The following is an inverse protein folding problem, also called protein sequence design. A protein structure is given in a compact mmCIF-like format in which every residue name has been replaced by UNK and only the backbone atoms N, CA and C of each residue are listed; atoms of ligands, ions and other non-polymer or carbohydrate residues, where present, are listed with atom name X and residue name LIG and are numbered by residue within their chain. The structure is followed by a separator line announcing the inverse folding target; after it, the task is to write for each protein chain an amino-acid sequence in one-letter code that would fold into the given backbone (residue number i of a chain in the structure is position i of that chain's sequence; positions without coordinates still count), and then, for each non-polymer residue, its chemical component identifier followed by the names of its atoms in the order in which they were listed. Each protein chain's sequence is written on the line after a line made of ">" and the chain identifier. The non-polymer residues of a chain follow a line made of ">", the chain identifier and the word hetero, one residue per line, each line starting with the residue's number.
data_IF_884044922174
#
_entry.id   IF_884044922174
#
_cell.length_a   1.000
_cell.length_b   1.000
_cell.length_c   1.000
_cell.angle_alpha   90.00
_cell.angle_beta   90.00
_cell.angle_gamma   90.00
#
_symmetry.space_group_name_H-M   'P 1'
#
loop_
_entity.id
_entity.type
_entity.pdbx_description
1 polymer ?
#
# COMPACT_ATOMS: atom_id res chain seq x y z
N UNK A 1 -15.71 -8.88 52.38
CA UNK A 1 -14.44 -9.47 51.86
C UNK A 1 -15.45 -9.60 50.04
N UNK A 2 -16.24 -10.08 49.98
CA UNK A 2 -16.60 -9.88 48.62
C UNK A 2 -16.51 -8.53 48.04
N UNK A 3 -17.34 -7.78 48.23
CA UNK A 3 -17.48 -6.33 48.07
C UNK A 3 -16.16 -5.50 47.49
N UNK A 4 -15.03 -5.90 47.88
CA UNK A 4 -13.87 -5.12 46.84
C UNK A 4 -13.51 -6.19 46.00
N UNK A 5 -13.62 -7.60 45.99
CA UNK A 5 -13.22 -7.83 44.51
C UNK A 5 -14.28 -7.94 43.56
N UNK A 6 -15.63 -7.03 43.41
CA UNK A 6 -16.56 -6.80 42.89
C UNK A 6 -16.41 -5.68 42.41
N UNK A 7 -16.04 -3.98 43.18
CA UNK A 7 -15.43 -3.24 42.66
C UNK A 7 -14.33 -3.05 42.21
N UNK A 8 -13.12 -3.92 42.32
CA UNK A 8 -12.49 -3.90 41.39
C UNK A 8 -12.45 -3.89 40.06
N UNK A 9 -13.09 -5.32 40.03
CA UNK A 9 -13.79 -6.18 38.71
C UNK A 9 -14.72 -5.26 37.88
N UNK A 10 -15.36 -4.61 38.77
CA UNK A 10 -16.05 -3.47 37.84
C UNK A 10 -15.60 -1.77 37.29
N UNK A 11 -14.08 -1.86 38.34
CA UNK A 11 -13.14 -1.12 37.71
C UNK A 11 -12.93 -1.43 36.89
N UNK A 12 -12.18 -2.62 36.23
CA UNK A 12 -11.48 -3.26 34.98
C UNK A 12 -12.36 -3.00 33.94
N UNK A 13 -13.59 -3.25 34.23
CA UNK A 13 -14.67 -3.69 32.93
C UNK A 13 -14.53 -2.22 32.80
N UNK A 14 -14.71 -1.25 33.61
CA UNK A 14 -15.59 0.37 33.29
C UNK A 14 -14.41 0.52 32.50
N UNK A 15 -12.53 0.64 33.03
CA UNK A 15 -11.45 0.99 31.74
C UNK A 15 -11.34 0.31 30.99
N UNK A 16 -12.09 -1.01 30.52
CA UNK A 16 -11.64 -1.84 29.44
C UNK A 16 -12.27 -1.31 28.48
N UNK A 17 -13.94 -0.84 28.99
CA UNK A 17 -15.03 -0.01 28.06
C UNK A 17 -14.55 1.64 27.43
N UNK A 18 -13.78 2.38 28.76
CA UNK A 18 -13.59 3.31 27.96
C UNK A 18 -12.43 3.40 27.54
N UNK A 19 -11.45 2.54 26.92
CA UNK A 19 -10.48 2.29 26.37
C UNK A 19 -11.34 1.97 24.88
N UNK A 20 -11.81 1.06 24.84
CA UNK A 20 -12.28 0.52 23.78
C UNK A 20 -13.40 1.55 23.32
N UNK A 21 -13.73 2.40 23.62
CA UNK A 21 -14.45 3.75 23.58
C UNK A 21 -13.94 5.04 22.65
N UNK A 22 -12.45 4.95 23.33
CA UNK A 22 -11.52 5.71 22.85
C UNK A 22 -10.78 5.06 22.01
N UNK A 23 -10.62 3.92 21.53
CA UNK A 23 -10.20 2.95 20.14
C UNK A 23 -10.81 3.66 19.24
N UNK A 24 -12.28 3.24 19.25
CA UNK A 24 -13.12 3.44 18.47
C UNK A 24 -13.67 4.91 17.99
N UNK A 25 -13.13 5.82 18.80
CA UNK A 25 -13.47 7.63 18.21
C UNK A 25 -12.17 7.61 17.50
N UNK A 26 -10.70 7.24 17.77
CA UNK A 26 -9.63 7.28 17.35
C UNK A 26 -9.63 6.34 15.67
N UNK A 27 -10.06 5.29 15.99
CA UNK A 27 -9.96 4.61 14.56
C UNK A 27 -11.14 5.28 13.20
N UNK A 28 -12.10 5.67 13.73
CA UNK A 28 -13.11 6.87 12.93
C UNK A 28 -12.32 7.80 12.84
N UNK A 29 -11.84 8.43 13.74
CA UNK A 29 -10.97 9.65 12.73
C UNK A 29 -9.78 9.29 11.92
N UNK A 30 -9.66 8.21 12.16
CA UNK A 30 -8.23 7.44 11.26
C UNK A 30 -9.09 7.53 9.43
N UNK A 31 -10.22 6.84 9.37
CA UNK A 31 -10.78 6.40 8.78
C UNK A 31 -11.28 7.73 7.54
N UNK A 32 -11.82 8.81 8.16
CA UNK A 32 -12.34 10.32 8.05
C UNK A 32 -11.17 10.90 7.22
N UNK A 33 -10.00 10.87 8.40
CA UNK A 33 -8.42 11.39 7.20
C UNK A 33 -7.95 10.47 6.17
N UNK A 34 -8.18 9.34 6.31
CA UNK A 34 -7.97 8.38 5.11
C UNK A 34 -8.87 8.88 3.98
N UNK A 35 -10.04 8.56 4.48
CA UNK A 35 -11.42 8.40 2.99
C UNK A 35 -11.27 9.87 2.18
N UNK A 36 -10.46 11.36 3.02
CA UNK A 36 -10.48 12.46 2.20
C UNK A 36 -8.99 12.40 1.40
N UNK A 37 -7.93 11.87 1.98
CA UNK A 37 -6.57 11.63 1.60
C UNK A 37 -6.33 11.01 0.05
N UNK A 38 -5.63 12.37 -0.24
CA UNK A 38 -5.15 11.73 -2.03
C UNK A 38 -4.20 12.58 -2.19
N UNK A 39 -3.38 11.87 -3.12
CA UNK A 39 -2.00 11.93 -3.08
C UNK A 39 -1.86 12.07 -4.69
N UNK A 40 -0.25 13.07 -4.82
CA UNK A 40 -0.33 13.27 -6.30
C UNK A 40 1.09 12.95 -6.27
N UNK A 41 1.61 11.85 -6.92
CA UNK A 41 2.64 11.28 -7.39
C UNK A 41 2.94 11.61 -9.01
N UNK A 42 4.04 12.26 -8.99
CA UNK A 42 4.36 12.51 -10.58
C UNK A 42 6.08 11.92 -10.83
N UNK A 43 6.16 11.46 -12.23
CA UNK A 43 7.22 11.23 -12.50
C UNK A 43 8.66 11.93 -12.73
N UNK A 44 9.85 11.50 -12.87
CA UNK A 44 10.50 12.64 -12.52
C UNK A 44 11.08 13.76 -13.63
N UNK A 45 10.69 13.61 -14.68
CA UNK A 45 10.07 14.22 -15.87
C UNK A 45 9.35 15.28 -15.82
N UNK A 46 8.28 14.86 -15.05
CA UNK A 46 6.75 15.81 -14.64
C UNK A 46 5.55 15.30 -16.28
N UNK A 47 5.97 13.89 -16.69
CA UNK A 47 5.33 13.88 -17.78
C UNK A 47 4.13 13.41 -17.44
N UNK A 48 4.30 12.10 -16.38
CA UNK A 48 2.83 11.67 -15.97
C UNK A 48 2.48 12.10 -14.51
N UNK A 49 1.29 12.55 -14.03
CA UNK A 49 1.37 12.09 -12.47
C UNK A 49 0.17 11.81 -12.31
N UNK A 50 -0.08 10.75 -11.07
CA UNK A 50 -0.95 10.00 -11.17
C UNK A 50 -1.95 10.43 -9.74
N UNK A 51 -2.94 9.81 -9.31
CA UNK A 51 -3.47 10.41 -8.01
C UNK A 51 -3.90 9.28 -6.93
N UNK A 52 -3.50 8.87 -6.46
CA UNK A 52 -3.47 7.98 -5.54
C UNK A 52 -4.52 8.30 -3.78
N UNK A 53 -5.27 7.40 -4.02
CA UNK A 53 -6.20 6.96 -2.47
C UNK A 53 -5.08 7.00 -1.34
N UNK A 54 -5.76 6.90 -0.07
CA UNK A 54 -5.25 6.42 0.92
C UNK A 54 -4.17 5.07 1.06
N UNK A 55 -4.80 3.74 0.70
CA UNK A 55 -4.78 3.02 0.21
C UNK A 55 -3.49 2.63 -0.75
N UNK A 56 -3.61 3.70 -1.41
CA UNK A 56 -2.21 3.98 -2.44
C UNK A 56 -2.89 3.31 -3.91
N UNK A 57 -4.23 3.07 -4.20
CA UNK A 57 -5.30 2.82 -5.08
C UNK A 57 -4.97 4.13 -6.00
N UNK A 58 -4.85 3.89 -7.60
CA UNK A 58 -4.72 5.00 -8.35
C UNK A 58 -6.18 5.20 -8.27
N UNK A 59 -6.41 6.67 -8.14
CA UNK A 59 -7.56 7.41 -8.88
C UNK A 59 -8.22 8.16 -10.30
N UNK A 60 -6.81 8.29 -10.66
CA UNK A 60 -6.81 9.24 -11.36
C UNK A 60 -5.37 9.55 -12.51
N UNK A 61 -5.38 9.38 -13.70
CA UNK A 61 -3.70 9.63 -14.39
C UNK A 61 -3.74 10.47 -15.17
N UNK A 62 -2.79 11.35 -15.20
CA UNK A 62 -2.86 12.48 -16.21
C UNK A 62 -1.31 12.53 -16.63
N UNK A 63 -1.45 13.23 -17.94
CA UNK A 63 -0.55 13.10 -18.86
C UNK A 63 0.02 14.81 -19.29
N UNK A 64 0.98 15.30 -19.07
CA UNK A 64 1.67 17.03 -19.42
C UNK A 64 2.03 16.36 -21.07
N UNK A 65 2.27 18.26 -21.47
CA UNK A 65 2.35 18.02 -22.53
C UNK A 65 3.86 17.55 -22.95
N UNK A 66 5.07 17.12 -21.82
CA UNK A 66 6.05 16.59 -21.71
C UNK A 66 6.40 15.25 -22.19
N UNK A 67 4.67 14.60 -21.91
CA UNK A 67 4.66 12.92 -22.24
C UNK A 67 4.79 12.66 -23.95
N UNK A 68 4.17 14.14 -24.54
CA UNK A 68 3.85 13.52 -25.98
C UNK A 68 5.38 13.49 -26.82
N UNK A 69 6.12 13.51 -26.17
CA UNK A 69 7.73 13.41 -26.71
C UNK A 69 8.33 11.92 -26.40
N UNK A 70 7.75 11.08 -25.43
CA UNK A 70 7.68 9.90 -25.02
C UNK A 70 7.43 8.78 -25.66
N UNK A 71 8.56 7.87 -26.36
CA UNK A 71 7.88 6.61 -27.16
C UNK A 71 6.52 5.76 -25.92
N UNK A 72 6.09 4.64 -26.41
CA UNK A 72 5.27 4.13 -25.49
C UNK A 72 5.81 3.51 -24.41
N UNK A 73 7.07 2.64 -24.70
CA UNK A 73 8.44 2.09 -23.12
C UNK A 73 8.28 3.17 -22.22
N UNK A 74 8.50 4.48 -23.09
CA UNK A 74 8.91 5.45 -22.02
C UNK A 74 7.68 6.05 -21.31
N UNK A 75 6.73 6.10 -21.91
CA UNK A 75 5.24 6.43 -21.49
C UNK A 75 5.00 5.36 -19.96
N UNK A 76 5.01 4.18 -20.69
CA UNK A 76 4.77 2.67 -19.63
C UNK A 76 6.13 3.13 -18.47
N UNK A 77 7.10 3.77 -18.38
CA UNK A 77 7.92 3.71 -17.58
C UNK A 77 7.50 4.92 -16.58
N UNK A 78 7.29 5.98 -17.24
CA UNK A 78 6.94 7.09 -16.42
C UNK A 78 5.63 6.93 -15.75
N UNK A 79 4.78 6.23 -16.20
CA UNK A 79 3.47 5.69 -15.37
C UNK A 79 3.52 4.96 -14.36
N UNK A 80 4.77 3.60 -14.21
CA UNK A 80 5.18 3.09 -12.89
C UNK A 80 5.54 3.63 -12.26
N UNK A 81 6.58 4.67 -12.75
CA UNK A 81 7.23 5.97 -11.79
C UNK A 81 6.17 6.71 -11.36
N UNK A 82 5.56 7.03 -11.61
CA UNK A 82 4.67 8.00 -10.50
C UNK A 82 3.70 7.23 -9.94
N UNK A 83 3.44 6.32 -10.07
CA UNK A 83 2.58 5.20 -9.32
C UNK A 83 3.03 4.89 -8.23
N UNK A 84 4.70 4.39 -8.34
CA UNK A 84 5.52 4.33 -7.26
C UNK A 84 5.72 5.36 -6.17
N UNK A 85 5.75 6.49 -6.61
CA UNK A 85 6.02 7.64 -6.11
C UNK A 85 4.77 8.18 -5.23
N UNK A 86 3.80 8.00 -6.03
CA UNK A 86 2.02 8.69 -5.28
C UNK A 86 1.61 7.44 -4.35
N UNK A 87 2.12 5.90 -4.42
CA UNK A 87 2.04 4.94 -3.51
C UNK A 87 2.66 5.04 -1.70
N UNK A 88 4.02 5.34 -1.97
CA UNK A 88 5.10 5.76 -1.26
C UNK A 88 4.86 6.87 -0.59
N UNK A 89 4.02 7.85 -1.14
CA UNK A 89 3.84 9.01 -0.22
C UNK A 89 2.65 8.88 0.40
N UNK A 90 1.47 8.14 -0.36
CA UNK A 90 0.38 7.78 0.21
C UNK A 90 0.78 6.92 1.63
N UNK A 91 1.67 6.35 1.64
CA UNK A 91 2.12 4.96 2.84
C UNK A 91 2.28 5.94 4.10
N UNK A 92 3.39 6.65 3.37
CA UNK A 92 4.02 8.04 4.42
C UNK A 92 2.80 8.89 4.92
N UNK A 93 1.90 9.70 4.49
CA UNK A 93 0.65 10.08 4.93
C UNK A 93 -0.32 9.14 6.15
N UNK A 94 -0.54 7.96 5.81
CA UNK A 94 -1.63 7.56 6.29
C UNK A 94 -0.96 7.03 7.71
N UNK A 95 0.91 6.55 7.55
CA UNK A 95 1.22 6.09 8.75
C UNK A 95 1.12 7.34 9.66
N UNK A 96 1.51 8.58 9.06
CA UNK A 96 1.23 10.20 9.70
C UNK A 96 0.04 10.27 10.74
N UNK A 97 -1.25 9.72 9.71
CA UNK A 97 -2.57 10.37 10.72
C UNK A 97 -2.89 8.88 11.70
N UNK A 98 -2.44 7.27 11.03
CA UNK A 98 -2.43 6.76 12.50
C UNK A 98 -1.53 6.90 13.76
N UNK A 99 -0.21 7.63 13.30
CA UNK A 99 0.73 7.56 14.57
C UNK A 99 -0.27 9.01 15.25
N UNK A 100 -0.89 9.72 15.02
CA UNK A 100 -1.24 10.90 15.46
C UNK A 100 -2.73 10.83 16.30
N UNK A 101 -3.38 9.63 16.06
CA UNK A 101 -4.67 9.44 16.70
C UNK A 101 -4.71 8.19 17.50
N UNK A 102 -3.86 7.25 16.67
CA UNK A 102 -3.93 5.77 17.63
C UNK A 102 -2.27 5.53 18.37
N UNK A 103 -1.32 5.95 17.27
CA UNK A 103 0.37 5.41 17.56
C UNK A 103 0.89 4.29 16.71
N UNK A 104 1.37 4.10 16.31
CA UNK A 104 2.45 3.44 15.41
C UNK A 104 3.08 2.03 16.01
N UNK A 105 3.14 2.60 17.17
CA UNK A 105 3.83 1.41 18.22
C UNK A 105 2.56 0.51 18.57
N UNK A 106 1.11 1.06 19.02
CA UNK A 106 0.16 0.23 19.22
C UNK A 106 -0.49 -1.27 18.40
N UNK A 107 -0.80 -1.76 18.81
CA UNK A 107 -1.67 -2.95 18.20
C UNK A 107 -2.05 -3.32 17.25
N UNK A 108 -3.42 -1.91 17.45
CA UNK A 108 -4.27 -1.61 16.85
C UNK A 108 -3.84 -0.48 15.58
N UNK A 109 -2.38 0.35 15.76
CA UNK A 109 -2.33 1.01 14.86
C UNK A 109 -0.96 0.35 13.72
N UNK A 110 -0.51 -0.82 14.26
CA UNK A 110 0.11 -1.69 13.28
C UNK A 110 -1.39 -2.36 12.68
N UNK A 111 -2.11 -3.35 13.18
CA UNK A 111 -3.34 -3.56 12.75
C UNK A 111 -3.81 -3.08 11.24
N UNK A 112 -4.38 -1.66 11.71
CA UNK A 112 -4.57 -0.46 10.78
C UNK A 112 -3.66 -0.32 9.65
N UNK A 113 -2.26 -0.21 9.70
CA UNK A 113 -1.76 -0.18 8.88
C UNK A 113 -1.70 -1.11 7.73
N UNK A 114 -1.17 -2.35 8.41
CA UNK A 114 -1.63 -3.81 7.91
C UNK A 114 -2.78 -3.45 6.72
N UNK A 115 -3.92 -3.61 7.60
CA UNK A 115 -4.99 -3.26 6.32
C UNK A 115 -5.20 -2.27 5.59
N UNK A 116 -4.40 -1.09 5.51
CA UNK A 116 -4.16 0.04 4.30
C UNK A 116 -3.28 -0.72 3.00
N UNK A 117 -1.85 -1.24 3.76
CA UNK A 117 -0.96 -2.61 3.33
C UNK A 117 -1.88 -3.18 2.00
N UNK A 118 -2.94 -4.29 2.45
CA UNK A 118 -3.50 -4.99 2.03
C UNK A 118 -4.42 -4.74 0.82
N UNK A 119 -5.35 -3.52 0.83
CA UNK A 119 -6.03 -2.88 0.43
C UNK A 119 -5.37 -2.74 -0.98
N UNK A 120 -3.84 -1.97 -0.76
CA UNK A 120 -3.15 -1.59 -2.20
C UNK A 120 -3.02 -2.72 -3.15
N UNK A 121 -2.95 -4.05 -2.65
CA UNK A 121 -3.05 -4.86 -3.40
C UNK A 121 -1.17 -4.98 -3.84
N UNK A 122 -0.88 -5.73 -4.42
CA UNK A 122 0.59 -6.15 -4.77
C UNK A 122 1.57 -5.13 -5.11
N UNK A 123 2.45 -5.11 -4.54
CA UNK A 123 3.34 -3.92 -5.25
C UNK A 123 3.21 -3.81 -6.69
N UNK A 124 2.94 -2.89 -7.89
CA UNK A 124 3.02 -2.99 -8.85
C UNK A 124 4.56 -3.00 -9.63
N UNK A 125 4.44 -4.03 -10.44
CA UNK A 125 6.04 -4.50 -11.08
C UNK A 125 6.22 -5.72 -10.40
N UNK A 126 5.88 -6.05 -9.04
CA UNK A 126 5.84 -7.58 -8.42
C UNK A 126 5.20 -8.89 -9.38
N UNK A 127 4.24 -8.37 -9.64
CA UNK A 127 3.55 -9.50 -10.60
C UNK A 127 4.04 -9.91 -12.04
N UNK A 128 4.82 -8.81 -13.23
CA UNK A 128 5.53 -9.00 -14.14
C UNK A 128 6.79 -9.24 -13.46
N UNK A 129 7.56 -9.16 -12.63
CA UNK A 129 8.67 -9.96 -12.00
C UNK A 129 8.15 -11.38 -11.69
N UNK A 130 6.87 -11.35 -11.61
CA UNK A 130 6.68 -13.18 -11.24
C UNK A 130 6.31 -13.79 -12.71
N UNK A 131 5.72 -12.97 -13.86
CA UNK A 131 5.24 -13.61 -14.41
C UNK A 131 6.44 -13.96 -15.70
N UNK A 132 7.52 -12.51 -15.62
CA UNK A 132 8.23 -12.84 -16.51
C UNK A 132 9.56 -13.97 -15.65
N UNK A 133 9.47 -14.50 -14.48
CA UNK A 133 10.14 -15.10 -14.04
C UNK A 133 9.33 -16.78 -14.31
N UNK A 134 8.47 -16.70 -14.38
CA UNK A 134 7.47 -17.88 -14.83
C UNK A 134 7.67 -18.24 -15.73
N UNK A 135 7.48 -17.30 -17.18
CA UNK A 135 8.13 -17.40 -18.35
C UNK A 135 9.06 -17.99 -18.67
N UNK A 136 10.19 -17.37 -18.13
CA UNK A 136 11.40 -17.84 -18.25
C UNK A 136 11.65 -19.03 -18.01
N UNK A 137 10.94 -19.95 -16.90
CA UNK A 137 11.24 -21.79 -16.34
C UNK A 137 10.62 -21.87 -17.29
N UNK A 138 9.20 -21.45 -18.32
CA UNK A 138 8.63 -22.54 -18.70
C UNK A 138 9.41 -22.97 -19.99
N UNK A 139 10.05 -21.77 -20.73
CA UNK A 139 10.96 -21.54 -21.57
C UNK A 139 11.89 -22.57 -21.71
N UNK A 140 12.61 -22.59 -20.22
CA UNK A 140 13.86 -22.85 -19.81
C UNK A 140 13.34 -24.74 -20.01
N UNK A 141 12.22 -25.02 -19.16
CA UNK A 141 11.62 -26.44 -19.41
C UNK A 141 11.33 -27.11 -20.67
N UNK A 142 10.61 -25.88 -21.41
CA UNK A 142 10.66 -26.55 -22.95
C UNK A 142 11.31 -26.44 -23.96
N UNK A 143 12.70 -26.54 -23.92
CA UNK A 143 13.48 -26.59 -24.68
C UNK A 143 13.69 -27.92 -25.14
N UNK A 144 13.95 -28.32 -26.36
CA UNK A 144 14.09 -29.93 -26.08
C UNK A 144 15.58 -30.10 -25.68
N UNK A 145 15.94 -31.49 -24.72
CA UNK A 145 17.04 -32.25 -24.62
C UNK A 145 18.16 -31.99 -25.85
N UNK A 146 19.11 -31.35 -25.71
CA UNK A 146 19.78 -31.77 -26.88
C UNK A 146 19.75 -31.84 -28.39
N UNK A 147 19.76 -30.56 -28.67
CA UNK A 147 20.27 -30.36 -30.16
C UNK A 147 21.70 -30.57 -29.88
N UNK A 148 22.18 -31.04 -29.47
CA UNK A 148 23.95 -31.49 -29.81
C UNK A 148 24.17 -31.66 -31.10
N UNK A 149 24.67 -30.90 -32.04
CA UNK A 149 24.80 -31.08 -33.44
C UNK A 149 25.90 -32.18 -33.35
N UNK A 150 26.09 -32.84 -33.43
CA UNK A 150 27.41 -33.91 -33.50
C UNK A 150 28.00 -33.35 -34.61
N UNK A 151 29.35 -33.38 -34.10
CA UNK A 151 30.59 -33.16 -35.25
C UNK A 151 30.27 -32.41 -36.40
N UNK A 152 30.75 -31.00 -36.18
CA UNK A 152 31.72 -30.37 -37.84
C UNK A 152 32.61 -29.72 -36.98
#
# INVERSE_FOLDING_TARGET
>A
MSDRLVEERLSRIAEQVAQAQRNSEATERVREQADSLEVEGTSKGGEVTVVVDAAGRVRDVRFTAASQVLNPSQLSAAVMEAIDTGRRDAATRIRAIVDRHIGVDTRLGQAMLEAYEQMAGPKVGATRRAEQAEESRDKKRSAPPGLVFPGM
#
